data_IF_690156993910
#
_entry.id   IF_690156993910
#
_cell.length_a   1.000
_cell.length_b   1.000
_cell.length_c   1.000
_cell.angle_alpha   90.00
_cell.angle_beta   90.00
_cell.angle_gamma   90.00
#
_symmetry.space_group_name_H-M   'P 1'
#
loop_
_entity.id
_entity.type
_entity.pdbx_description
1 polymer ?
#
# COMPACT_ATOMS: atom_id res chain seq x y z
N UNK A 1 4.68 3.42 -11.24
CA UNK A 1 4.20 2.20 -10.41
C UNK A 1 4.90 1.90 -10.30
N UNK A 2 5.42 0.88 -8.45
CA UNK A 2 5.73 0.01 -8.02
C UNK A 2 5.74 -1.35 -7.86
N UNK A 3 6.78 -2.06 -7.83
CA UNK A 3 6.08 -3.53 -7.52
C UNK A 3 5.84 -3.77 -5.72
N UNK A 4 5.20 -4.24 -5.16
CA UNK A 4 4.58 -4.64 -3.75
C UNK A 4 4.79 -5.94 -3.58
N UNK A 5 4.86 -6.76 -2.77
CA UNK A 5 5.07 -7.93 -2.03
C UNK A 5 3.41 -8.25 -1.91
N UNK A 6 3.26 -9.00 -2.37
CA UNK A 6 2.08 -10.12 -2.51
C UNK A 6 2.12 -11.34 -1.79
N UNK A 7 2.95 -12.25 -2.31
CA UNK A 7 3.21 -13.49 -1.89
C UNK A 7 5.01 -13.72 -1.93
N UNK A 8 5.43 -13.85 -0.47
CA UNK A 8 6.63 -13.87 -0.45
C UNK A 8 6.83 -15.42 0.14
N UNK A 9 7.67 -15.71 -0.45
CA UNK A 9 8.83 -17.05 -0.23
C UNK A 9 10.49 -16.59 0.46
N UNK A 10 10.77 -16.66 1.12
CA UNK A 10 12.09 -17.09 2.02
C UNK A 10 13.22 -18.02 1.64
N UNK A 11 14.45 -17.98 1.48
CA UNK A 11 15.21 -18.81 1.78
C UNK A 11 16.50 -19.05 2.74
N UNK A 12 16.16 -19.82 3.34
CA UNK A 12 16.89 -20.21 4.53
C UNK A 12 18.68 -20.21 3.93
N UNK A 13 19.62 -19.01 4.63
CA UNK A 13 20.67 -19.04 4.46
C UNK A 13 21.76 -20.01 4.93
N UNK A 14 21.15 -21.18 5.83
CA UNK A 14 22.26 -22.44 6.62
C UNK A 14 21.94 -23.71 5.92
N UNK A 15 20.33 -23.62 5.06
CA UNK A 15 20.38 -24.89 4.14
C UNK A 15 19.92 -25.21 3.18
N UNK A 16 19.33 -23.99 2.71
CA UNK A 16 18.88 -23.58 1.09
C UNK A 16 17.43 -24.20 1.03
N UNK A 17 17.09 -24.07 2.57
CA UNK A 17 15.50 -24.28 1.79
C UNK A 17 14.39 -23.25 1.86
N UNK A 18 13.74 -23.37 1.33
CA UNK A 18 12.33 -22.75 0.85
C UNK A 18 11.78 -22.41 1.86
N UNK A 19 11.43 -21.42 2.07
CA UNK A 19 10.48 -21.31 3.60
C UNK A 19 9.20 -20.42 3.05
N UNK A 20 7.81 -20.92 2.96
CA UNK A 20 6.59 -19.91 2.77
C UNK A 20 5.60 -20.71 1.88
N UNK A 21 4.87 -20.16 1.69
CA UNK A 21 3.88 -19.07 0.67
C UNK A 21 3.85 -18.53 2.81
N UNK A 22 4.25 -16.67 2.89
CA UNK A 22 3.54 -15.72 3.19
C UNK A 22 2.54 -14.69 2.52
N UNK A 23 1.81 -14.61 3.33
CA UNK A 23 0.79 -13.48 2.50
C UNK A 23 1.27 -12.21 3.22
N UNK A 24 1.61 -11.24 2.38
CA UNK A 24 1.93 -9.60 2.85
C UNK A 24 0.59 -8.70 2.67
N UNK A 25 0.45 -8.71 4.21
CA UNK A 25 -0.80 -7.42 4.45
C UNK A 25 -0.13 -6.37 4.27
N UNK A 26 -0.77 -5.01 3.83
CA UNK A 26 -0.13 -3.47 3.48
C UNK A 26 0.38 -3.01 5.21
N UNK A 27 0.08 -3.04 6.28
CA UNK A 27 0.29 -3.14 7.39
C UNK A 27 1.05 -3.61 8.20
N UNK A 28 1.63 -4.46 7.50
CA UNK A 28 2.66 -4.90 8.75
C UNK A 28 3.82 -5.86 7.55
N UNK A 29 4.92 -6.19 7.88
CA UNK A 29 5.90 -7.11 7.17
C UNK A 29 6.22 -8.30 7.64
N UNK A 30 5.48 -9.01 7.45
CA UNK A 30 5.15 -10.64 7.81
C UNK A 30 6.75 -11.03 7.78
N UNK A 31 7.40 -11.73 8.67
CA UNK A 31 8.86 -12.32 8.95
C UNK A 31 8.56 -13.81 9.29
N UNK A 32 9.06 -14.65 8.69
CA UNK A 32 9.28 -15.82 8.65
C UNK A 32 10.11 -16.12 10.40
N UNK A 33 9.35 -16.78 11.21
CA UNK A 33 9.84 -16.76 12.37
C UNK A 33 11.33 -17.82 12.84
N UNK A 34 10.99 -19.40 12.37
CA UNK A 34 11.92 -20.31 12.10
C UNK A 34 12.05 -21.51 11.03
N UNK A 35 13.15 -21.62 10.89
CA UNK A 35 12.77 -22.43 9.70
C UNK A 35 12.30 -24.21 9.63
N UNK A 36 11.64 -24.70 9.32
CA UNK A 36 11.14 -25.98 9.38
C UNK A 36 12.10 -27.09 9.57
N UNK A 37 13.56 -27.00 8.52
CA UNK A 37 14.23 -27.93 8.58
C UNK A 37 15.78 -27.81 9.37
N UNK A 38 16.32 -27.07 9.44
CA UNK A 38 17.63 -26.45 10.00
C UNK A 38 17.22 -25.66 11.85
N UNK A 39 15.96 -25.70 12.05
CA UNK A 39 15.45 -24.86 13.08
C UNK A 39 16.36 -23.51 13.46
N UNK A 40 16.86 -22.59 12.55
CA UNK A 40 17.55 -21.81 12.55
C UNK A 40 16.56 -19.95 12.83
N UNK A 41 16.83 -19.45 13.16
CA UNK A 41 15.82 -18.24 13.10
C UNK A 41 15.90 -17.24 12.59
N UNK A 42 17.14 -17.33 11.79
CA UNK A 42 17.80 -16.23 10.48
C UNK A 42 19.02 -16.56 10.50
N UNK A 43 20.04 -15.56 9.29
CA UNK A 43 18.77 -14.89 8.57
C UNK A 43 18.20 -15.57 7.34
N UNK A 44 17.29 -15.07 6.52
CA UNK A 44 16.18 -15.48 5.76
C UNK A 44 16.25 -14.32 4.76
N UNK A 45 16.77 -14.49 3.39
CA UNK A 45 17.00 -13.97 2.11
C UNK A 45 15.23 -14.28 0.97
N UNK A 46 15.03 -13.00 0.62
CA UNK A 46 13.50 -12.97 0.31
C UNK A 46 13.70 -13.82 -1.08
N UNK A 47 13.29 -14.73 -1.73
CA UNK A 47 13.75 -15.68 -2.97
C UNK A 47 12.74 -14.96 -3.87
N UNK A 48 13.51 -14.13 -5.11
CA UNK A 48 12.69 -13.21 -5.66
C UNK A 48 12.30 -14.16 -6.93
N UNK A 49 12.82 -15.15 -7.59
CA UNK A 49 12.40 -16.08 -8.44
C UNK A 49 11.09 -16.75 -8.25
N UNK A 50 10.28 -17.06 -6.87
CA UNK A 50 9.44 -17.70 -6.45
C UNK A 50 8.40 -16.54 -5.28
N UNK A 51 8.61 -15.29 -5.54
CA UNK A 51 8.01 -14.22 -5.06
C UNK A 51 6.85 -13.81 -5.98
N UNK A 52 5.38 -13.37 -5.65
CA UNK A 52 4.97 -13.00 -6.22
C UNK A 52 4.56 -10.65 -6.04
N UNK A 53 4.95 -11.01 -6.98
CA UNK A 53 4.82 -9.56 -6.74
C UNK A 53 3.68 -8.35 -7.25
N UNK A 54 2.83 -7.50 -7.00
CA UNK A 54 1.51 -6.64 -7.18
C UNK A 54 2.03 -5.24 -7.57
N UNK A 55 0.77 -4.83 -8.75
CA UNK A 55 1.39 -3.25 -8.80
C UNK A 55 0.62 -2.31 -7.84
N UNK A 56 1.37 -1.65 -7.28
CA UNK A 56 1.57 -0.37 -5.84
C UNK A 56 1.34 0.86 -6.52
N UNK A 57 0.70 1.76 -6.34
CA UNK A 57 0.81 3.42 -6.36
C UNK A 57 0.01 3.98 -5.48
N UNK A 58 0.13 4.76 -5.02
CA UNK A 58 -0.11 5.81 -4.24
C UNK A 58 -0.06 7.43 -4.98
N UNK A 59 -1.84 7.69 -4.73
CA UNK A 59 -1.66 8.93 -5.30
C UNK A 59 -2.59 9.63 -3.98
N UNK A 60 -2.35 10.83 -4.27
CA UNK A 60 -3.15 11.72 -3.56
C UNK A 60 -4.26 12.52 -4.09
N UNK A 61 -5.08 12.53 -3.51
CA UNK A 61 -7.04 12.72 -4.21
C UNK A 61 -7.25 14.57 -3.29
N UNK A 62 -7.22 15.15 -3.66
CA UNK A 62 -8.16 16.75 -3.43
C UNK A 62 -9.80 16.99 -3.85
N UNK A 63 -10.24 17.81 -3.07
CA UNK A 63 -11.58 18.31 -3.79
C UNK A 63 -11.61 19.00 -4.29
N UNK A 64 -12.51 18.85 -5.41
CA UNK A 64 -12.50 19.36 -6.53
C UNK A 64 -12.48 21.45 -6.17
N UNK A 65 -12.25 22.14 -6.88
CA UNK A 65 -11.80 23.44 -6.30
C UNK A 65 -13.55 23.64 -6.84
N UNK A 66 -14.45 23.85 -7.86
CA UNK A 66 -15.51 23.94 -7.74
C UNK A 66 -17.16 23.91 -6.36
N UNK A 67 -16.50 22.94 -5.77
CA UNK A 67 -17.20 22.53 -4.86
C UNK A 67 -17.12 22.89 -3.49
N UNK A 68 -15.67 24.33 -3.06
CA UNK A 68 -15.06 24.27 -2.33
C UNK A 68 -15.83 25.19 -1.73
N UNK A 69 -16.03 25.98 -0.69
CA UNK A 69 -17.06 27.89 -0.57
C UNK A 69 -15.67 28.52 -0.18
N UNK A 70 -15.67 29.43 -0.99
CA UNK A 70 -14.82 30.35 -1.01
C UNK A 70 -14.39 30.58 0.58
N UNK A 71 -12.84 30.95 0.68
CA UNK A 71 -11.92 31.09 1.63
C UNK A 71 -11.29 30.07 2.18
N UNK A 72 -11.70 28.86 2.17
CA UNK A 72 -11.57 27.46 3.13
C UNK A 72 -9.96 26.94 1.72
N UNK A 73 -9.52 26.29 2.92
CA UNK A 73 -8.42 25.49 2.31
C UNK A 73 -9.09 23.97 1.78
N UNK A 74 -8.57 23.73 0.60
CA UNK A 74 -8.67 22.38 0.16
C UNK A 74 -8.47 21.25 0.54
N UNK A 75 -9.27 20.22 1.12
CA UNK A 75 -7.74 19.09 1.72
C UNK A 75 -8.08 18.04 0.79
N UNK A 76 -7.08 17.31 0.89
CA UNK A 76 -6.37 16.23 0.30
C UNK A 76 -6.41 14.90 1.10
N UNK A 77 -6.55 13.90 0.68
CA UNK A 77 -6.47 12.43 0.98
C UNK A 77 -5.72 11.44 0.34
N UNK A 78 -4.77 10.33 0.58
CA UNK A 78 -4.02 9.62 -0.34
C UNK A 78 -5.09 8.34 -0.58
N UNK A 79 -4.61 8.27 -1.25
CA UNK A 79 -5.36 6.83 -1.74
C UNK A 79 -4.25 5.76 -2.38
N UNK A 80 -4.82 4.60 -2.47
CA UNK A 80 -3.76 3.13 -2.79
C UNK A 80 -4.78 2.79 -3.79
N UNK A 81 -3.99 2.49 -4.85
CA UNK A 81 -4.30 1.81 -6.16
C UNK A 81 -3.69 0.73 -6.17
N UNK A 82 -4.00 -0.27 -6.35
CA UNK A 82 -3.87 -1.99 -6.65
C UNK A 82 -3.83 -2.38 -8.31
N UNK A 83 -2.71 -3.41 -8.49
CA UNK A 83 -2.96 -4.44 -9.65
C UNK A 83 -3.54 -3.41 -10.79
N UNK A 84 -4.77 -3.50 -11.41
CA UNK A 84 -5.29 -3.42 -12.43
C UNK A 84 -6.06 -1.70 -12.65
N UNK A 85 -5.71 -1.56 -11.47
CA UNK A 85 -6.28 0.02 -11.20
C UNK A 85 -5.29 1.00 -10.97
N UNK A 86 -4.34 0.54 -11.36
CA UNK A 86 -2.78 1.43 -11.14
C UNK A 86 -2.35 2.04 -12.93
N UNK A 87 -2.33 3.04 -12.96
CA UNK A 87 -1.94 3.99 -14.49
C UNK A 87 -3.17 4.23 -14.80
N UNK A 88 -4.65 4.32 -14.37
CA UNK A 88 -5.87 4.77 -14.68
C UNK A 88 -6.08 5.71 -14.31
N UNK A 89 -5.78 6.73 -14.11
CA UNK A 89 -6.02 8.34 -13.85
C UNK A 89 -4.33 9.17 -13.91
N UNK A 90 -4.64 10.27 -14.24
CA UNK A 90 -3.18 10.94 -14.55
C UNK A 90 -3.41 12.15 -13.53
N UNK A 91 -2.44 12.97 -13.32
CA UNK A 91 -2.84 14.19 -12.34
C UNK A 91 -3.09 15.69 -12.92
N UNK A 92 -4.50 15.60 -12.48
CA UNK A 92 -5.38 16.76 -12.63
C UNK A 92 -6.64 16.43 -13.25
N UNK A 93 -6.51 14.90 -13.73
CA UNK A 93 -8.22 14.31 -14.18
C UNK A 93 -8.61 14.37 -12.94
N UNK A 94 -10.25 14.46 -13.34
CA UNK A 94 -11.28 14.43 -12.22
C UNK A 94 -11.34 13.38 -12.13
N UNK A 95 -11.89 12.15 -10.82
CA UNK A 95 -11.82 11.18 -10.49
C UNK A 95 -13.09 10.81 -9.84
N UNK A 96 -13.66 10.05 -9.84
CA UNK A 96 -14.61 9.50 -8.47
C UNK A 96 -14.03 7.94 -8.35
N UNK A 97 -13.97 8.08 -7.13
CA UNK A 97 -13.36 6.87 -6.02
C UNK A 97 -14.16 6.56 -4.96
N UNK A 98 -14.30 4.64 -5.28
CA UNK A 98 -14.90 4.33 -4.26
C UNK A 98 -13.92 3.03 -3.79
N UNK A 99 -13.75 3.34 -2.62
CA UNK A 99 -12.99 2.31 -1.84
C UNK A 99 -13.09 1.82 -0.21
N UNK A 100 -12.20 1.16 0.43
CA UNK A 100 -12.29 1.48 1.71
C UNK A 100 -11.48 2.52 2.76
N UNK A 101 -12.14 2.80 3.46
CA UNK A 101 -11.38 4.41 4.42
C UNK A 101 -10.62 3.29 5.38
N UNK A 102 -9.51 3.32 5.45
CA UNK A 102 -8.64 2.76 6.47
C UNK A 102 -7.73 3.35 7.27
N UNK A 103 -7.38 3.44 8.51
CA UNK A 103 -6.58 3.20 9.69
C UNK A 103 -4.97 2.61 9.68
N UNK A 104 -4.17 3.31 9.73
CA UNK A 104 -2.89 2.74 10.61
C UNK A 104 -2.02 3.59 11.41
N UNK A 105 -1.17 2.97 12.30
CA UNK A 105 -0.80 3.29 13.26
C UNK A 105 0.48 3.69 12.43
N UNK A 106 0.44 5.02 12.51
CA UNK A 106 2.22 5.97 12.34
C UNK A 106 2.41 6.16 13.93
N UNK A 107 3.85 5.92 14.19
CA UNK A 107 4.91 6.28 15.06
C UNK A 107 4.87 8.02 14.90
N UNK A 108 5.66 8.21 13.72
CA UNK A 108 5.84 9.75 13.48
C UNK A 108 4.89 10.63 14.20
N UNK A 109 3.25 10.55 13.56
CA UNK A 109 2.34 11.55 13.63
C UNK A 109 1.77 11.67 14.88
N UNK A 110 2.20 10.98 16.31
CA UNK A 110 2.15 10.70 17.30
C UNK A 110 3.17 11.56 18.13
N UNK A 111 4.28 11.60 17.58
CA UNK A 111 5.36 12.26 18.38
C UNK A 111 5.11 13.63 17.81
N UNK A 112 4.86 14.10 16.70
CA UNK A 112 4.62 15.42 16.65
C UNK A 112 3.54 16.54 17.33
N UNK A 113 1.92 15.20 17.23
CA UNK A 113 1.37 16.21 17.87
C UNK A 113 0.67 15.83 19.41
N UNK A 114 2.03 14.66 20.21
CA UNK A 114 1.34 14.76 21.48
C UNK A 114 0.26 13.89 21.92
N UNK A 115 -0.45 13.29 20.79
CA UNK A 115 -1.43 12.18 21.36
C UNK A 115 -1.65 11.04 20.12
N UNK A 116 -2.04 9.97 20.23
CA UNK A 116 -2.64 8.89 19.46
C UNK A 116 -3.48 9.33 18.34
N UNK A 117 -2.81 9.70 16.96
CA UNK A 117 -3.35 9.76 15.85
C UNK A 117 -2.63 8.97 14.73
N UNK A 118 -3.64 8.66 14.47
CA UNK A 118 -3.49 7.23 12.83
C UNK A 118 -3.87 7.98 11.98
N UNK A 119 -2.97 7.67 10.92
CA UNK A 119 -2.45 7.66 9.37
C UNK A 119 -3.96 7.26 8.67
N UNK A 120 -4.39 8.08 7.61
CA UNK A 120 -5.45 7.11 7.29
C UNK A 120 -6.07 7.63 5.91
N UNK A 121 -5.96 6.61 4.89
CA UNK A 121 -5.77 6.36 3.38
C UNK A 121 -7.02 5.21 3.23
N UNK A 122 -7.27 5.62 1.58
CA UNK A 122 -8.30 4.95 1.16
C UNK A 122 -7.98 3.85 0.00
N UNK A 123 -8.12 2.69 0.32
CA UNK A 123 -7.63 1.71 -0.36
C UNK A 123 -9.09 1.61 -1.92
N UNK A 124 -8.55 1.92 -2.69
CA UNK A 124 -9.08 1.90 -3.84
C UNK A 124 -9.62 0.72 -4.30
N UNK A 125 -10.90 0.44 -4.47
CA UNK A 125 -12.00 -0.53 -5.49
C UNK A 125 -12.22 -0.51 -6.67
N UNK A 126 -12.31 0.85 -6.81
CA UNK A 126 -13.24 0.98 -8.21
C UNK A 126 -12.98 2.82 -8.32
N UNK A 127 -12.45 2.74 -9.65
CA UNK A 127 -12.26 4.28 -9.89
C UNK A 127 -12.86 4.62 -11.51
N UNK A 128 -13.55 5.75 -11.34
CA UNK A 128 -14.07 6.09 -13.10
C UNK A 128 -13.75 7.84 -12.70
N UNK A 129 -13.12 7.78 -14.41
CA UNK A 129 -12.33 9.04 -14.56
C UNK A 129 -13.46 9.57 -14.88
N UNK A 130 -13.94 11.04 -15.18
CA UNK A 130 -14.90 12.00 -15.53
C UNK A 130 -14.46 12.67 -16.54
N UNK A 131 -13.12 12.71 -16.87
CA UNK A 131 -12.70 13.49 -17.74
C UNK A 131 -12.46 12.35 -18.99
N UNK A 132 -13.48 12.33 -20.22
CA UNK A 132 -13.76 11.89 -21.45
C UNK A 132 -13.71 13.31 -22.47
N UNK A 133 -12.65 13.87 -22.46
CA UNK A 133 -12.05 14.59 -23.61
C UNK A 133 -12.03 13.92 -24.26
N UNK A 134 -13.25 13.70 -25.27
CA UNK A 134 -13.54 13.51 -26.45
C UNK A 134 -13.14 14.70 -27.51
#
# INVERSE_FOLDING_TARGET
VLPQLSIVKYDCNKCGFVIGPFVQSQNSEVKPGSCPECQSTGPFMINMEQTLYRNYQKITLQESPGRIPAGRIPRSKDCIMLADLCDRCKPGDEIDVTGTYTNSYDGSLNTENGFPVFATVILANHLIVKDCKQ
#
